data_IF_957810180858
#
_entry.id   IF_957810180858
#
_cell.length_a   1.000
_cell.length_b   1.000
_cell.length_c   1.000
_cell.angle_alpha   90.00
_cell.angle_beta   90.00
_cell.angle_gamma   90.00
#
_symmetry.space_group_name_H-M   'P 1'
#
loop_
_entity.id
_entity.type
_entity.pdbx_description
1 polymer ?
#
# COMPACT_ATOMS: atom_id res chain seq x y z
N UNK A 1 11.32 24.50 -0.42
CA UNK A 1 10.55 25.37 -1.33
C UNK A 1 11.46 26.07 -2.47
N UNK A 2 11.97 27.22 -1.22
CA UNK A 2 12.78 27.95 -2.17
C UNK A 2 13.88 27.39 -2.91
N UNK A 3 14.69 26.71 -2.85
CA UNK A 3 15.90 25.64 -3.41
C UNK A 3 15.17 25.74 -4.59
N UNK A 4 14.40 25.25 -5.04
CA UNK A 4 13.68 24.55 -6.09
C UNK A 4 12.93 26.09 -7.34
N UNK A 5 13.48 27.09 -6.89
CA UNK A 5 13.37 28.24 -7.66
C UNK A 5 14.98 29.56 -7.59
N UNK A 6 16.17 28.50 -7.51
CA UNK A 6 17.24 29.10 -7.45
C UNK A 6 18.11 27.99 -7.95
N UNK A 7 19.39 28.14 -8.46
CA UNK A 7 20.40 27.19 -9.21
C UNK A 7 21.76 27.10 -7.80
N UNK A 8 20.93 26.29 -6.66
CA UNK A 8 21.71 26.32 -5.29
C UNK A 8 22.70 25.17 -5.28
N UNK A 9 23.84 25.50 -5.11
CA UNK A 9 25.15 24.47 -4.30
C UNK A 9 25.08 24.29 -2.67
N UNK A 10 25.46 23.12 -2.57
CA UNK A 10 25.54 23.35 -0.87
C UNK A 10 26.78 24.37 -0.38
N UNK A 11 26.49 24.81 0.53
CA UNK A 11 27.04 25.88 1.18
C UNK A 11 26.33 27.56 0.28
N UNK A 12 26.04 27.84 -0.22
CA UNK A 12 25.65 28.69 -0.90
C UNK A 12 24.34 29.67 0.46
N UNK A 13 23.75 30.93 0.56
CA UNK A 13 23.09 31.11 1.19
C UNK A 13 21.60 31.26 0.31
N UNK A 14 20.28 30.92 1.48
CA UNK A 14 19.30 31.03 0.75
C UNK A 14 18.59 32.20 0.06
N UNK A 15 19.09 33.25 0.84
CA UNK A 15 18.51 34.59 0.05
C UNK A 15 19.67 35.91 0.36
N UNK A 16 19.84 36.70 -0.37
CA UNK A 16 20.64 37.80 -0.30
C UNK A 16 21.54 37.60 -1.80
N UNK A 17 22.73 38.95 -2.10
CA UNK A 17 23.33 39.12 -2.96
C UNK A 17 24.49 37.86 -3.37
N UNK A 18 24.07 36.51 -2.54
CA UNK A 18 25.04 35.14 -3.02
C UNK A 18 23.62 34.17 -3.87
N UNK A 19 22.51 34.48 -3.55
CA UNK A 19 21.35 33.62 -4.11
C UNK A 19 20.68 33.77 -5.44
N UNK A 20 21.67 32.49 -6.14
CA UNK A 20 21.02 33.19 -7.93
C UNK A 20 20.03 32.25 -8.45
N UNK A 21 18.86 33.35 -8.36
CA UNK A 21 17.56 32.70 -8.96
C UNK A 21 17.10 32.71 -10.02
N UNK A 22 16.54 31.29 -10.17
CA UNK A 22 16.39 30.74 -11.83
C UNK A 22 15.03 30.89 -11.98
N UNK A 23 14.30 30.91 -10.74
CA UNK A 23 12.88 30.83 -11.40
C UNK A 23 12.16 29.62 -11.48
N UNK A 24 11.67 29.51 -12.56
CA UNK A 24 11.34 28.30 -13.30
C UNK A 24 11.96 27.38 -14.01
N UNK A 25 13.30 27.32 -14.02
CA UNK A 25 14.00 26.91 -15.11
C UNK A 25 14.36 25.53 -14.34
N UNK A 26 14.05 25.18 -13.37
CA UNK A 26 14.71 23.76 -12.85
C UNK A 26 13.29 23.15 -13.00
N UNK A 27 11.99 23.75 -13.04
CA UNK A 27 10.76 22.81 -13.50
C UNK A 27 10.57 22.53 -14.73
N UNK A 28 11.23 23.77 -15.58
CA UNK A 28 10.95 23.13 -16.85
C UNK A 28 12.22 22.04 -17.30
N UNK A 29 13.15 22.16 -16.53
CA UNK A 29 14.18 21.11 -16.69
C UNK A 29 14.01 19.52 -16.79
N UNK A 30 13.30 20.07 -15.13
CA UNK A 30 12.37 18.52 -14.73
C UNK A 30 11.46 17.83 -15.20
N UNK A 31 10.44 18.74 -16.12
CA UNK A 31 9.10 18.69 -17.11
C UNK A 31 10.19 17.88 -18.55
N UNK A 32 11.12 18.47 -19.05
CA UNK A 32 11.05 17.94 -19.93
C UNK A 32 12.86 16.81 -19.93
N UNK A 33 12.71 16.52 -18.72
CA UNK A 33 13.70 15.66 -18.10
C UNK A 33 13.08 14.12 -18.88
N UNK A 34 13.76 13.47 -19.57
CA UNK A 34 13.73 11.90 -20.08
C UNK A 34 13.04 11.18 -19.44
N UNK A 35 13.39 11.32 -18.00
CA UNK A 35 12.78 10.39 -17.07
C UNK A 35 11.45 10.94 -16.53
N UNK A 36 11.02 12.07 -16.54
CA UNK A 36 9.55 12.74 -16.26
C UNK A 36 8.27 11.93 -16.91
N UNK A 37 8.18 11.78 -17.70
CA UNK A 37 7.39 10.73 -18.30
C UNK A 37 6.78 9.23 -17.92
N UNK A 38 8.36 8.78 -17.12
CA UNK A 38 8.51 7.20 -16.52
C UNK A 38 8.48 7.67 -15.26
N UNK A 39 8.33 8.41 -14.65
CA UNK A 39 8.21 9.42 -12.81
C UNK A 39 6.85 9.27 -12.59
N UNK A 40 6.15 9.92 -13.50
CA UNK A 40 5.20 10.33 -13.57
C UNK A 40 4.12 9.10 -13.60
N UNK A 41 4.20 8.15 -14.56
CA UNK A 41 3.76 6.97 -15.02
C UNK A 41 3.84 5.67 -13.64
N UNK A 42 4.87 5.82 -13.18
CA UNK A 42 5.41 5.09 -11.73
C UNK A 42 4.40 5.73 -10.60
N UNK A 43 4.57 6.90 -10.44
CA UNK A 43 3.74 6.88 -9.55
C UNK A 43 2.06 7.12 -9.54
N UNK A 44 1.71 6.95 -10.56
CA UNK A 44 0.26 6.98 -10.93
C UNK A 44 0.13 5.45 -10.33
N UNK A 45 0.38 5.01 -11.16
CA UNK A 45 0.00 3.23 -11.43
C UNK A 45 0.47 2.81 -9.89
N UNK A 46 1.41 3.06 -9.04
CA UNK A 46 1.94 2.68 -8.06
C UNK A 46 0.53 3.39 -6.41
N UNK A 47 0.59 4.57 -7.17
CA UNK A 47 -0.85 5.46 -5.61
C UNK A 47 -1.99 4.78 -6.45
N UNK A 48 -2.61 4.70 -7.88
CA UNK A 48 -3.58 4.45 -8.23
C UNK A 48 -4.05 2.50 -7.58
N UNK A 49 -2.76 1.59 -7.28
CA UNK A 49 -2.94 0.44 -7.04
C UNK A 49 -3.09 0.23 -5.57
N UNK A 50 -2.36 1.17 -4.91
CA UNK A 50 -1.85 1.09 -3.41
C UNK A 50 -3.80 1.91 -2.86
N UNK A 51 -4.63 3.02 -3.96
CA UNK A 51 -5.54 3.45 -3.63
C UNK A 51 -6.83 2.17 -3.72
N UNK A 52 -6.94 1.67 -4.52
CA UNK A 52 -7.29 0.23 -4.99
C UNK A 52 -7.52 -0.58 -4.29
N UNK A 53 -6.48 -1.10 -3.52
CA UNK A 53 -6.07 -2.33 -2.91
C UNK A 53 -6.04 -2.03 -1.38
N UNK A 54 -5.11 -0.78 -1.06
CA UNK A 54 -4.74 -0.37 0.53
C UNK A 54 -6.17 -0.06 0.85
N UNK A 55 -7.07 0.40 0.20
CA UNK A 55 -8.43 1.11 0.73
C UNK A 55 -9.19 0.19 0.69
N UNK A 56 -9.54 -0.76 0.16
CA UNK A 56 -10.59 -2.37 -0.61
C UNK A 56 -10.72 -2.83 0.76
N UNK A 57 -9.03 -4.04 0.41
CA UNK A 57 -8.99 -4.88 1.62
C UNK A 57 -9.11 -4.57 3.07
N UNK A 58 -8.83 -3.59 3.62
CA UNK A 58 -9.52 -3.18 5.13
C UNK A 58 -10.63 -3.63 5.66
N UNK A 59 -11.10 -2.75 4.52
CA UNK A 59 -12.98 -3.14 4.29
C UNK A 59 -13.12 -4.17 4.77
N UNK A 60 -12.77 -4.87 3.44
CA UNK A 60 -13.11 -6.64 2.93
C UNK A 60 -12.95 -7.27 4.08
N UNK A 61 -11.26 -7.23 4.83
CA UNK A 61 -11.24 -7.92 6.40
C UNK A 61 -11.71 -7.11 7.25
N UNK A 62 -12.14 -6.17 7.10
CA UNK A 62 -13.10 -5.96 8.79
C UNK A 62 -14.53 -6.43 8.69
N UNK A 63 -15.39 -6.42 7.34
CA UNK A 63 -16.23 -6.47 7.33
C UNK A 63 -16.40 -8.23 7.11
N UNK A 64 -15.42 -9.38 7.21
CA UNK A 64 -15.28 -10.69 7.27
C UNK A 64 -14.88 -11.12 8.82
N UNK A 65 -14.26 -9.99 9.11
CA UNK A 65 -13.92 -10.33 11.02
C UNK A 65 -15.82 -10.09 11.77
N UNK A 66 -16.56 -9.36 11.35
CA UNK A 66 -17.38 -8.99 11.97
C UNK A 66 -18.22 -10.46 12.25
N UNK A 67 -18.32 -10.64 10.56
CA UNK A 67 -19.24 -12.28 10.19
C UNK A 67 -18.60 -13.44 11.16
N UNK A 68 -17.48 -13.28 11.98
CA UNK A 68 -17.08 -14.40 13.08
C UNK A 68 -17.60 -14.55 14.55
N UNK A 69 -18.59 -15.53 14.57
CA UNK A 69 -19.26 -15.63 16.09
C UNK A 69 -18.02 -15.96 17.24
N UNK A 70 -17.21 -16.34 16.54
CA UNK A 70 -16.62 -17.06 17.40
C UNK A 70 -15.01 -16.19 18.29
N UNK A 71 -15.32 -15.91 19.63
CA UNK A 71 -14.30 -15.02 19.86
C UNK A 71 -13.43 -15.18 19.66
N UNK A 72 -12.72 -16.21 20.08
CA UNK A 72 -11.51 -16.37 20.22
C UNK A 72 -10.69 -16.54 18.71
N UNK A 73 -11.36 -17.11 17.83
CA UNK A 73 -10.99 -17.14 16.33
C UNK A 73 -10.97 -15.86 15.52
N UNK A 74 -12.29 -15.00 15.70
CA UNK A 74 -11.69 -13.57 15.47
C UNK A 74 -10.52 -13.02 16.35
N UNK A 75 -10.15 -12.93 17.99
CA UNK A 75 -9.12 -12.56 18.27
C UNK A 75 -8.01 -13.03 17.45
N UNK A 76 -7.75 -14.19 17.65
CA UNK A 76 -6.26 -15.09 16.62
C UNK A 76 -6.35 -14.10 15.39
N UNK A 77 -7.28 -14.43 14.30
CA UNK A 77 -7.22 -13.48 12.87
C UNK A 77 -6.74 -12.38 12.86
N UNK A 78 -7.54 -11.43 13.97
CA UNK A 78 -6.84 -9.95 14.21
C UNK A 78 -5.86 -9.68 14.50
N UNK A 79 -4.96 -10.80 15.72
CA UNK A 79 -3.89 -10.45 16.54
C UNK A 79 -2.72 -10.81 14.97
N UNK A 80 -3.26 -12.21 13.84
CA UNK A 80 -2.34 -12.80 12.85
C UNK A 80 -1.88 -11.59 11.76
N UNK A 81 -2.65 -10.65 11.93
CA UNK A 81 -2.93 -9.98 10.40
C UNK A 81 -2.34 -8.36 10.92
N UNK A 82 -2.65 -8.38 12.16
CA UNK A 82 -1.86 -6.77 12.85
C UNK A 82 -0.68 -7.27 12.73
N UNK A 83 -0.30 -8.16 13.37
CA UNK A 83 1.55 -7.86 13.26
C UNK A 83 2.77 -7.90 11.75
N UNK A 84 2.39 -7.78 11.10
CA UNK A 84 3.04 -7.44 10.04
C UNK A 84 3.52 -6.30 10.08
N UNK A 85 2.23 -5.77 10.51
CA UNK A 85 2.42 -3.84 10.68
C UNK A 85 3.86 -3.37 11.79
N UNK A 86 3.96 -4.42 12.41
CA UNK A 86 4.98 -3.59 13.90
C UNK A 86 6.38 -4.17 13.26
N UNK A 87 6.45 -5.40 12.28
CA UNK A 87 7.83 -5.58 11.59
C UNK A 87 8.39 -4.19 10.61
N UNK A 88 9.73 -3.80 11.02
CA UNK A 88 10.45 -2.58 10.06
C UNK A 88 10.09 -2.70 8.19
N UNK A 89 10.16 -1.94 7.86
CA UNK A 89 9.76 -2.12 6.52
C UNK A 89 11.00 -2.60 5.81
N UNK A 90 12.24 -2.36 6.33
CA UNK A 90 13.47 -3.07 5.74
C UNK A 90 13.78 -4.81 6.20
N UNK A 91 13.28 -5.05 7.04
CA UNK A 91 13.18 -6.49 7.29
C UNK A 91 11.89 -7.04 6.57
N UNK A 92 10.83 -6.82 6.21
CA UNK A 92 9.91 -6.92 5.22
C UNK A 92 10.67 -6.75 4.03
N UNK A 93 11.24 -6.11 3.67
CA UNK A 93 11.72 -5.54 1.99
C UNK A 93 12.77 -7.09 2.03
N UNK A 94 13.81 -7.32 2.98
CA UNK A 94 14.41 -8.22 2.70
C UNK A 94 13.46 -9.46 2.64
N UNK A 95 12.82 -10.07 3.14
CA UNK A 95 12.06 -10.89 3.35
C UNK A 95 11.55 -11.39 2.04
N UNK A 96 10.79 -10.57 1.82
CA UNK A 96 10.23 -10.56 0.04
C UNK A 96 11.64 -10.68 -0.91
N UNK A 97 12.26 -10.05 -0.75
CA UNK A 97 13.63 -9.75 -2.03
C UNK A 97 13.69 -11.53 -1.65
N UNK A 98 14.36 -12.12 -0.85
CA UNK A 98 14.46 -13.29 -0.06
C UNK A 98 13.38 -14.54 -0.94
N UNK A 99 12.47 -14.40 -0.81
CA UNK A 99 11.51 -15.23 -1.40
C UNK A 99 10.91 -14.99 -2.99
N UNK A 100 11.33 -13.88 -3.40
CA UNK A 100 11.16 -13.93 -4.99
C UNK A 100 12.05 -14.25 -5.73
N UNK A 101 13.58 -14.38 -4.98
CA UNK A 101 14.79 -14.88 -5.71
C UNK A 101 14.54 -16.32 -6.58
N UNK A 102 15.18 -16.38 -7.25
CA UNK A 102 15.46 -17.88 -8.12
C UNK A 102 15.06 -18.92 -7.54
N UNK A 103 15.73 -18.91 -6.45
CA UNK A 103 15.35 -20.34 -5.10
C UNK A 103 14.93 -20.14 -4.49
N UNK A 104 13.88 -18.75 -3.98
CA UNK A 104 12.87 -18.05 -3.12
C UNK A 104 11.91 -19.50 -3.39
N UNK A 105 11.17 -19.14 -1.94
CA UNK A 105 9.76 -19.89 -1.84
C UNK A 105 8.58 -19.20 -2.49
N UNK A 106 8.41 -18.60 -2.58
CA UNK A 106 7.35 -17.64 -3.86
C UNK A 106 7.60 -17.90 -5.30
N UNK A 107 9.06 -18.19 -5.70
CA UNK A 107 9.61 -17.96 -6.99
C UNK A 107 9.32 -19.72 -7.10
N UNK A 108 9.74 -20.61 -6.26
CA UNK A 108 9.33 -22.12 -6.28
C UNK A 108 7.66 -22.37 -6.65
N UNK A 109 6.66 -21.84 -5.73
CA UNK A 109 5.28 -22.04 -5.93
C UNK A 109 4.92 -21.27 -7.65
N UNK A 110 5.16 -20.31 -7.48
CA UNK A 110 4.70 -20.22 -9.10
C UNK A 110 4.91 -20.63 -10.11
N UNK A 111 6.00 -21.75 -9.84
CA UNK A 111 6.97 -22.62 -10.88
C UNK A 111 5.88 -23.95 -10.85
N UNK A 112 5.30 -24.52 -9.90
CA UNK A 112 4.29 -25.32 -9.74
C UNK A 112 3.02 -25.03 -10.44
N UNK A 113 2.77 -23.80 -10.40
CA UNK A 113 1.63 -22.91 -11.18
C UNK A 113 1.63 -22.83 -12.65
N UNK A 114 3.18 -22.99 -13.48
CA UNK A 114 3.18 -23.22 -14.69
C UNK A 114 4.17 -21.53 -14.87
N UNK A 115 4.18 -21.03 -14.25
CA UNK A 115 5.44 -19.21 -14.58
C UNK A 115 6.65 -19.26 -14.75
N UNK A 116 7.26 -18.70 -15.29
CA UNK A 116 9.02 -19.12 -15.49
C UNK A 116 9.83 -18.54 -14.26
N UNK A 117 10.83 -19.99 -13.76
CA UNK A 117 11.71 -19.78 -12.64
C UNK A 117 12.63 -18.86 -13.20
N UNK A 118 12.35 -17.37 -12.48
CA UNK A 118 13.02 -16.15 -12.61
C UNK A 118 13.38 -15.27 -11.50
N UNK A 119 14.52 -14.59 -11.62
CA UNK A 119 14.47 -13.73 -10.44
C UNK A 119 13.61 -12.29 -10.67
N UNK A 120 12.31 -12.83 -10.21
CA UNK A 120 11.50 -11.27 -9.93
C UNK A 120 11.72 -10.14 -9.64
N UNK A 121 13.03 -9.88 -9.04
CA UNK A 121 13.24 -8.55 -8.26
C UNK A 121 14.00 -8.23 -9.67
N UNK A 122 14.68 -8.85 -10.44
CA UNK A 122 15.11 -8.14 -11.90
C UNK A 122 14.09 -8.12 -12.86
N UNK A 123 12.73 -8.39 -12.92
CA UNK A 123 11.98 -8.18 -13.93
C UNK A 123 10.72 -6.66 -13.55
N UNK A 124 11.25 -5.78 -14.27
CA UNK A 124 10.76 -4.51 -14.35
C UNK A 124 8.92 -4.43 -14.05
N UNK A 125 8.36 -5.23 -14.64
CA UNK A 125 6.45 -5.29 -15.05
C UNK A 125 6.07 -6.14 -13.52
N UNK A 126 6.85 -6.84 -12.93
CA UNK A 126 6.44 -7.42 -12.04
C UNK A 126 6.64 -6.73 -10.85
N UNK A 127 7.19 -5.32 -10.47
CA UNK A 127 8.02 -4.60 -9.09
C UNK A 127 6.41 -4.09 -8.84
N UNK A 128 5.28 -3.15 -9.50
CA UNK A 128 3.88 -3.17 -9.31
C UNK A 128 3.41 -3.44 -8.19
N UNK A 129 3.21 -4.87 -8.70
CA UNK A 129 2.65 -6.09 -8.04
C UNK A 129 2.86 -6.58 -7.12
N UNK A 130 4.41 -6.80 -7.02
CA UNK A 130 5.17 -7.41 -6.20
C UNK A 130 5.30 -6.09 -4.42
N UNK A 131 5.39 -4.94 -4.75
CA UNK A 131 5.32 -3.39 -4.08
C UNK A 131 4.03 -3.51 -3.46
N UNK A 132 2.69 -3.25 -4.33
CA UNK A 132 1.66 -3.20 -3.69
C UNK A 132 1.15 -4.55 -2.98
N UNK A 133 1.57 -5.81 -2.82
CA UNK A 133 1.01 -6.45 -2.51
C UNK A 133 1.78 -6.46 -0.88
N UNK A 134 2.81 -6.47 -1.46
CA UNK A 134 3.73 -6.51 0.15
C UNK A 134 3.45 -5.18 0.85
N UNK A 135 3.03 -3.96 0.48
CA UNK A 135 2.29 -2.89 1.19
C UNK A 135 1.30 -3.03 1.91
N UNK A 136 0.50 -3.67 0.86
CA UNK A 136 -1.13 -4.19 1.58
C UNK A 136 -1.26 -4.80 2.38
N UNK A 137 -0.35 -6.11 2.15
CA UNK A 137 -0.14 -7.04 3.45
C UNK A 137 0.29 -6.64 4.24
N UNK A 138 0.90 -5.95 4.66
CA UNK A 138 1.69 -4.92 5.73
C UNK A 138 0.35 -4.11 6.48
N UNK A 139 -0.04 -3.33 5.81
CA UNK A 139 -0.96 -2.38 6.37
C UNK A 139 -2.47 -2.76 6.85
N UNK A 140 -2.99 -3.58 5.81
CA UNK A 140 -4.73 -3.42 5.80
C UNK A 140 -5.08 -4.93 7.16
N UNK A 141 -4.55 -5.74 7.80
CA UNK A 141 -5.09 -6.18 9.13
C UNK A 141 -5.22 -4.89 10.08
N UNK A 142 -3.67 -3.90 9.89
CA UNK A 142 -3.95 -2.53 11.12
C UNK A 142 -5.12 -1.56 10.44
N UNK A 143 -4.81 -1.59 9.53
CA UNK A 143 -5.81 -0.25 8.60
C UNK A 143 -7.25 -0.73 9.06
N UNK A 144 -7.95 -2.12 9.25
CA UNK A 144 -9.02 -2.65 9.18
C UNK A 144 -9.37 -2.33 10.47
N UNK A 145 -8.64 -1.74 11.61
CA UNK A 145 -9.08 -1.85 13.34
C UNK A 145 -10.33 -0.05 13.01
N UNK A 146 -9.82 0.89 11.94
CA UNK A 146 -10.83 1.55 12.26
C UNK A 146 -12.09 1.49 11.37
N UNK A 147 -12.26 0.46 10.28
CA UNK A 147 -13.65 -0.06 9.77
C UNK A 147 -14.22 -0.95 10.90
N UNK A 148 -13.60 -1.62 11.73
CA UNK A 148 -14.01 -2.37 13.04
C UNK A 148 -14.53 -1.34 13.56
N UNK A 149 -13.88 -0.74 14.30
CA UNK A 149 -14.41 0.22 15.55
C UNK A 149 -15.98 1.09 14.94
N UNK A 150 -16.36 1.22 13.72
CA UNK A 150 -17.10 1.52 13.41
C UNK A 150 -18.18 1.11 13.17
N UNK A 151 -17.94 -0.28 12.57
CA UNK A 151 -18.97 -0.87 12.24
C UNK A 151 -19.36 -1.38 13.93
N UNK A 152 -18.53 -1.54 15.05
CA UNK A 152 -19.19 -1.96 15.71
C UNK A 152 -19.69 -0.60 17.03
N UNK A 153 -20.02 0.36 16.64
CA UNK A 153 -20.53 1.36 16.87
C UNK A 153 -22.14 1.86 16.36
N UNK A 154 -22.40 1.15 15.16
CA UNK A 154 -23.41 1.02 14.54
C UNK A 154 -24.41 0.25 15.41
N UNK A 155 -25.84 1.05 15.79
CA UNK A 155 -26.95 0.43 16.70
C UNK A 155 -27.50 -1.08 16.03
N UNK A 156 -27.32 -1.83 17.02
CA UNK A 156 -28.11 -3.06 16.93
C UNK A 156 -29.56 -3.06 15.96
N UNK A 157 -30.54 -2.42 17.22
CA UNK A 157 -31.06 -1.89 16.40
C UNK A 157 -31.65 -2.05 15.10
N UNK A 158 -30.97 -1.34 14.28
CA UNK A 158 -30.82 -1.12 12.97
C UNK A 158 -31.24 -1.89 12.22
N UNK A 159 -29.92 -3.49 12.88
CA UNK A 159 -30.12 -4.70 11.77
C UNK A 159 -31.37 -5.30 12.76
N UNK A 160 -31.57 -5.37 13.78
CA UNK A 160 -33.01 -6.11 13.98
C UNK A 160 -34.16 -5.27 13.18
N UNK A 161 -34.21 -3.74 13.31
CA UNK A 161 -35.26 -3.50 12.14
C UNK A 161 -35.74 -3.71 10.72
N UNK A 162 -34.01 -3.74 10.36
CA UNK A 162 -34.00 -4.61 9.11
C UNK A 162 -34.18 -5.66 8.46
N UNK A 163 -34.22 -6.75 9.64
CA UNK A 163 -35.01 -8.02 9.07
C UNK A 163 -36.04 -7.86 9.28
N UNK A 164 -36.44 -7.49 10.03
CA UNK A 164 -38.20 -7.11 10.29
C UNK A 164 -38.77 -6.56 9.01
N UNK A 165 -38.25 -5.22 8.46
CA UNK A 165 -38.25 -5.28 6.70
C UNK A 165 -38.13 -6.25 5.90
N UNK A 166 -37.46 -7.26 6.50
CA UNK A 166 -36.82 -8.63 5.12
C UNK A 166 -35.65 -8.57 4.61
N UNK A 167 -35.04 -7.48 5.28
CA UNK A 167 -33.44 -7.41 4.31
C UNK A 167 -32.88 -8.72 4.58
N UNK A 168 -32.47 -9.20 3.25
CA UNK A 168 -30.55 -10.31 3.83
C UNK A 168 -29.79 -9.72 4.43
N UNK A 169 -28.73 -10.80 4.38
CA UNK A 169 -27.40 -10.10 4.84
C UNK A 169 -26.56 -8.97 3.87
N UNK A 170 -26.98 -8.89 2.74
CA UNK A 170 -26.12 -8.12 1.87
C UNK A 170 -26.40 -7.09 1.82
N UNK A 171 -27.80 -6.84 2.32
CA UNK A 171 -28.84 -5.02 2.40
C UNK A 171 -29.00 -4.70 3.88
N UNK A 172 -28.28 -6.07 4.91
CA UNK A 172 -28.21 -5.08 6.30
C UNK A 172 -27.20 -4.53 6.26
#
# INVERSE_FOLDING_TARGET
>A
IVIAFQDYWPGDPFFGDGAMWVGLDNFKRFVQGEYFGRLIKNTLVLSGLNLIFGFTMPIIFALLLDQIKHLRFKKFCQTASYMPYFISTVVVAGMVISFIDVNGLITKLLTIVGLPNINWRQEPSAFPTIYTFTNVWKLFGFNSILYMSTISSIDQGLYEAAKIDGANRWQQ
#
